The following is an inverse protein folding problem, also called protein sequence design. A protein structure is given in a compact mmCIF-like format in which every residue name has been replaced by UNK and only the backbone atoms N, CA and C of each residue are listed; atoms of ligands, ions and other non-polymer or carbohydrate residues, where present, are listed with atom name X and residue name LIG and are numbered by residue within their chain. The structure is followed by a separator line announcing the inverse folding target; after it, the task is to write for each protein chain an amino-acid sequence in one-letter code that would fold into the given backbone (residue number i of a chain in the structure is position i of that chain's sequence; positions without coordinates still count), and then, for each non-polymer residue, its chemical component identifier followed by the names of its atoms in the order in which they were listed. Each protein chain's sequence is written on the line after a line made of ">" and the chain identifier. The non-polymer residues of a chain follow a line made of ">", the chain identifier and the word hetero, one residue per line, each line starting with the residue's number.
data_IF_556546899758
#
_entry.id   IF_556546899758
#
_cell.length_a   1.000
_cell.length_b   1.000
_cell.length_c   1.000
_cell.angle_alpha   90.00
_cell.angle_beta   90.00
_cell.angle_gamma   90.00
#
_symmetry.space_group_name_H-M   'P 1'
#
loop_
_entity.id
_entity.type
_entity.pdbx_description
1 polymer ?
#
# COMPACT_ATOMS: atom_id res chain seq x y z
N UNK A 1 24.39 -12.74 -6.89
CA UNK A 1 23.27 -13.41 -6.50
C UNK A 1 22.00 -12.81 -5.14
N UNK A 2 21.54 -12.81 -5.20
CA UNK A 2 20.26 -12.56 -4.16
C UNK A 2 20.18 -13.74 -3.76
N UNK A 3 20.82 -13.79 -2.22
CA UNK A 3 20.54 -14.48 -0.91
C UNK A 3 19.47 -14.73 -0.31
N UNK A 4 18.71 -15.96 -0.73
CA UNK A 4 17.36 -16.16 -0.12
C UNK A 4 17.13 -15.41 1.13
N UNK A 5 16.42 -14.88 1.83
CA UNK A 5 16.11 -14.20 3.12
C UNK A 5 14.78 -15.85 3.38
N UNK A 6 15.30 -16.25 4.79
CA UNK A 6 14.11 -16.68 5.53
C UNK A 6 13.05 -15.67 5.81
N UNK A 7 11.96 -16.32 6.26
CA UNK A 7 10.96 -15.02 6.78
C UNK A 7 11.16 -14.04 7.90
N UNK A 8 11.78 -14.81 9.21
CA UNK A 8 12.72 -14.44 10.00
C UNK A 8 13.14 -12.84 9.76
N UNK A 9 14.40 -13.20 8.75
CA UNK A 9 15.47 -11.94 7.94
C UNK A 9 14.81 -11.46 6.94
N UNK A 10 13.09 -11.34 7.03
CA UNK A 10 12.51 -10.90 6.71
C UNK A 10 12.36 -8.82 6.77
N UNK A 11 12.08 -7.97 6.75
CA UNK A 11 11.62 -6.76 7.16
C UNK A 11 10.78 -6.02 6.75
N UNK A 12 9.93 -4.95 6.80
CA UNK A 12 9.32 -3.79 6.19
C UNK A 12 9.65 -3.60 4.54
N UNK A 13 11.29 -3.59 4.50
CA UNK A 13 12.15 -2.93 3.26
C UNK A 13 12.06 -4.08 2.26
N UNK A 14 11.17 -5.23 2.86
CA UNK A 14 11.32 -6.18 1.62
C UNK A 14 9.71 -6.33 0.93
N UNK A 15 9.46 -6.42 -0.63
CA UNK A 15 8.35 -5.79 -1.12
C UNK A 15 6.98 -6.95 -0.20
N UNK A 16 7.53 -8.16 -0.07
CA UNK A 16 6.27 -9.03 -0.20
C UNK A 16 6.08 -8.72 1.91
N UNK A 17 6.99 -8.23 2.24
CA UNK A 17 6.82 -8.00 3.75
C UNK A 17 5.69 -6.54 3.59
N UNK A 18 6.14 -5.48 3.09
CA UNK A 18 5.31 -4.49 3.32
C UNK A 18 4.17 -4.29 2.81
N UNK A 19 3.80 -5.08 0.98
CA UNK A 19 2.61 -5.03 0.78
C UNK A 19 1.66 -6.32 1.64
N UNK A 20 2.13 -7.03 2.22
CA UNK A 20 1.55 -7.87 3.53
C UNK A 20 0.80 -7.20 4.62
N UNK A 21 2.15 -6.79 5.15
CA UNK A 21 1.89 -5.52 6.58
C UNK A 21 0.58 -4.55 6.36
N UNK A 22 1.01 -3.69 5.28
CA UNK A 22 0.35 -2.56 4.94
C UNK A 22 -1.31 -2.71 3.99
N UNK A 23 -1.59 -4.14 3.26
CA UNK A 23 -3.01 -4.36 3.16
C UNK A 23 -3.68 -4.81 4.20
N UNK A 24 -3.12 -4.28 5.28
CA UNK A 24 -4.06 -4.57 6.76
C UNK A 24 -4.58 -2.81 7.15
N UNK A 25 -5.81 -3.49 6.79
CA UNK A 25 -6.53 -2.12 7.45
C UNK A 25 -6.13 -1.02 8.37
N UNK A 26 -5.74 -1.44 9.44
CA UNK A 26 -5.83 -0.42 10.56
C UNK A 26 -3.94 -0.70 10.32
N UNK A 27 -2.96 -1.01 9.96
CA UNK A 27 -1.49 -0.65 9.48
C UNK A 27 -1.75 0.16 8.87
N UNK A 28 -2.10 0.01 7.68
CA UNK A 28 -1.89 1.05 6.61
C UNK A 28 -2.90 2.30 7.06
N UNK A 29 -3.78 2.47 7.86
CA UNK A 29 -4.59 3.41 8.63
C UNK A 29 -3.67 4.80 9.59
N UNK A 30 -3.01 3.54 10.63
CA UNK A 30 -2.21 4.09 11.69
C UNK A 30 -0.68 4.81 10.65
N UNK A 31 0.12 3.47 9.62
CA UNK A 31 0.78 4.57 8.91
C UNK A 31 0.69 6.14 8.09
N UNK A 32 -0.84 6.15 7.72
CA UNK A 32 -1.39 7.20 6.44
C UNK A 32 -1.28 8.47 7.76
N UNK A 33 -2.13 7.85 8.95
CA UNK A 33 -2.45 9.30 10.30
C UNK A 33 -0.81 9.82 10.21
N UNK A 34 -0.02 8.75 10.96
CA UNK A 34 1.32 9.22 11.86
C UNK A 34 1.72 10.13 10.43
N UNK A 35 1.94 9.64 8.97
CA UNK A 35 2.89 10.77 7.68
C UNK A 35 1.85 11.82 7.51
N UNK A 36 0.60 11.94 7.35
CA UNK A 36 -0.18 12.99 7.10
C UNK A 36 -0.34 13.73 8.18
N UNK A 37 -0.70 13.43 9.51
CA UNK A 37 -0.28 14.16 10.63
C UNK A 37 -2.20 14.69 11.02
N UNK A 38 -3.10 13.71 10.70
CA UNK A 38 -4.17 14.13 11.18
C UNK A 38 -5.08 12.75 10.92
N UNK A 39 -6.19 12.62 11.42
CA UNK A 39 -6.94 11.43 11.53
C UNK A 39 -7.70 11.13 10.55
N UNK A 40 -7.58 9.70 10.28
CA UNK A 40 -8.57 9.47 8.47
C UNK A 40 -9.39 8.29 9.41
N UNK A 41 -10.61 8.01 8.79
CA UNK A 41 -11.93 7.74 9.06
C UNK A 41 -11.37 6.34 8.68
N UNK A 42 -12.31 5.57 8.38
CA UNK A 42 -12.55 3.93 7.96
C UNK A 42 -11.51 4.50 6.44
N UNK A 43 -10.80 3.38 6.09
CA UNK A 43 -10.18 3.03 5.31
C UNK A 43 -10.31 1.82 4.05
N UNK A 44 -10.30 1.58 2.69
CA UNK A 44 -10.63 0.00 2.00
C UNK A 44 -9.07 -0.01 1.58
N UNK A 45 -8.48 -0.64 1.68
CA UNK A 45 -7.17 -1.33 1.34
C UNK A 45 -7.13 -2.19 0.09
N UNK A 46 -6.01 -2.03 -1.02
CA UNK A 46 -5.80 -2.90 -1.84
C UNK A 46 -4.02 -3.03 -2.05
N UNK A 47 -3.96 -4.23 -1.83
CA UNK A 47 -2.57 -5.00 -1.55
C UNK A 47 -1.60 -4.80 -3.17
N UNK A 48 -2.18 -4.54 -4.21
CA UNK A 48 -2.20 -3.93 -5.81
C UNK A 48 -3.05 -3.65 -6.62
N UNK A 49 -3.31 -2.40 -7.00
CA UNK A 49 -4.32 -2.10 -8.13
C UNK A 49 -3.67 -1.25 -9.03
N UNK A 50 -3.81 -1.75 -10.38
CA UNK A 50 -4.06 -1.61 -11.73
C UNK A 50 -4.69 -0.51 -11.57
N UNK A 51 -4.30 0.83 -11.82
CA UNK A 51 -5.23 1.51 -12.79
C UNK A 51 -4.96 1.74 -14.21
N UNK A 52 -5.76 1.40 -15.02
CA UNK A 52 -5.52 1.85 -16.57
C UNK A 52 -6.85 2.44 -16.67
N UNK A 53 -6.96 3.67 -17.43
CA UNK A 53 -7.89 4.29 -17.71
C UNK A 53 -8.40 4.77 -19.07
N UNK A 54 -7.91 4.10 -20.51
CA UNK A 54 -8.04 3.96 -21.80
C UNK A 54 -7.27 2.41 -22.09
N UNK A 55 -8.00 1.92 -23.39
CA UNK A 55 -7.15 0.75 -23.75
C UNK A 55 -5.19 1.13 -24.44
N UNK A 56 -5.30 2.27 -24.93
CA UNK A 56 -4.36 2.98 -25.47
C UNK A 56 -3.09 3.16 -24.95
N UNK A 57 -3.58 3.48 -23.07
CA UNK A 57 -2.94 4.22 -22.50
C UNK A 57 -2.18 2.95 -21.59
N UNK A 58 -0.46 3.57 -21.35
CA UNK A 58 0.03 2.54 -20.08
C UNK A 58 -0.62 2.59 -18.81
N UNK A 59 -1.02 1.73 -18.21
CA UNK A 59 -1.85 1.51 -17.25
C UNK A 59 -0.61 1.57 -15.83
N UNK A 60 -0.73 2.05 -14.70
CA UNK A 60 0.10 1.98 -13.58
C UNK A 60 -0.52 0.86 -12.64
N UNK A 61 0.52 0.48 -12.12
CA UNK A 61 0.23 -0.43 -10.99
C UNK A 61 0.91 0.16 -9.34
N UNK A 62 -0.15 0.30 -8.81
CA UNK A 62 0.18 0.90 -7.34
C UNK A 62 0.53 0.02 -6.24
N UNK A 63 1.71 -0.31 -5.67
CA UNK A 63 1.68 -1.09 -4.51
C UNK A 63 0.34 -1.28 -3.35
N UNK A 64 0.29 -0.23 -2.82
CA UNK A 64 -0.39 -0.22 -2.11
C UNK A 64 -2.01 1.17 -2.20
N UNK A 65 -3.12 0.72 -2.52
CA UNK A 65 -3.64 1.51 -2.77
C UNK A 65 -4.97 1.93 -1.82
N UNK A 66 -5.03 2.82 -0.80
CA UNK A 66 -5.86 2.75 0.12
C UNK A 66 -6.73 4.23 -0.21
N UNK A 67 -8.28 4.06 -0.12
CA UNK A 67 -9.42 4.86 0.08
C UNK A 67 -10.26 5.01 1.29
N UNK A 68 -10.39 6.15 1.53
CA UNK A 68 -11.24 6.95 2.98
C UNK A 68 -12.88 7.14 2.23
N UNK A 69 -13.40 6.98 3.34
CA UNK A 69 -14.89 7.61 3.12
C UNK A 69 -15.00 9.12 2.69
N UNK A 70 -14.55 10.04 2.57
CA UNK A 70 -14.32 11.35 1.53
C UNK A 70 -13.94 11.13 0.33
N UNK A 71 -13.80 9.96 0.13
CA UNK A 71 -13.15 9.75 -1.56
C UNK A 71 -11.84 10.10 -1.74
N UNK A 72 -10.85 10.28 -1.00
CA UNK A 72 -9.43 10.78 -0.87
C UNK A 72 -8.61 9.10 -0.96
N UNK A 73 -7.77 9.28 -1.70
CA UNK A 73 -6.95 8.38 -1.86
C UNK A 73 -5.69 8.16 -2.03
N UNK A 74 -5.18 7.40 -1.69
CA UNK A 74 -3.48 7.13 -0.85
C UNK A 74 -3.20 5.99 -1.65
N UNK A 75 -1.61 6.21 -2.15
CA UNK A 75 -0.95 5.27 -2.55
C UNK A 75 0.31 5.08 -1.69
N UNK A 76 0.62 4.26 -1.77
CA UNK A 76 1.58 3.90 -0.36
C UNK A 76 2.78 2.95 -1.43
N UNK A 77 3.68 3.43 -1.01
CA UNK A 77 4.53 3.01 -1.77
C UNK A 77 5.83 2.81 -0.80
N UNK A 78 6.93 1.99 -0.76
CA UNK A 78 8.03 2.18 -0.92
C UNK A 78 9.50 2.38 -1.69
#
# INVERSE_FOLDING_TARGET
>A
MSTRKTLQELTLKDDFMFGTVMAEEKNCRDFLELVLGFPIGRIEVIREKTMAYHPENRGVRLDVYAKDNEEKRYNVEM
#
